data_IF_642213009172
#
_entry.id   IF_642213009172
#
_cell.length_a   1.000
_cell.length_b   1.000
_cell.length_c   1.000
_cell.angle_alpha   90.00
_cell.angle_beta   90.00
_cell.angle_gamma   90.00
#
_symmetry.space_group_name_H-M   'P 1'
#
loop_
_entity.id
_entity.type
_entity.pdbx_description
1 polymer ?
#
# COMPACT_ATOMS: atom_id res chain seq x y z
N UNK A 1 -14.33 -0.12 -3.25
CA UNK A 1 -12.83 -0.68 -4.04
C UNK A 1 -13.45 -1.78 -4.81
N UNK A 2 -13.09 -2.35 -6.12
CA UNK A 2 -13.70 -2.70 -7.25
C UNK A 2 -13.42 -4.44 -7.61
N UNK A 3 -14.03 -5.23 -7.77
CA UNK A 3 -14.23 -6.57 -8.07
C UNK A 3 -13.20 -6.76 -9.30
N UNK A 4 -12.24 -7.67 -9.15
CA UNK A 4 -11.66 -7.75 -10.62
C UNK A 4 -12.61 -8.64 -11.50
N UNK A 5 -13.26 -9.49 -10.67
CA UNK A 5 -13.93 -10.81 -12.00
C UNK A 5 -15.30 -10.17 -11.97
N UNK A 6 -16.24 -9.06 -11.55
CA UNK A 6 -17.47 -8.76 -11.62
C UNK A 6 -17.55 -7.51 -12.14
N UNK A 7 -16.27 -6.54 -11.77
CA UNK A 7 -16.28 -5.17 -12.23
C UNK A 7 -17.29 -4.05 -10.47
N UNK A 8 -17.77 -4.99 -9.81
CA UNK A 8 -18.35 -4.83 -9.11
C UNK A 8 -17.81 -3.33 -7.71
N UNK A 9 -18.67 -2.33 -7.50
CA UNK A 9 -17.99 -1.32 -6.52
C UNK A 9 -18.21 -2.05 -5.12
N UNK A 10 -17.66 -2.57 -4.02
CA UNK A 10 -17.79 -2.84 -2.75
C UNK A 10 -18.04 -1.59 -2.15
N UNK A 11 -19.18 -1.53 -1.22
CA UNK A 11 -19.22 -0.92 0.12
C UNK A 11 -18.88 -0.06 0.85
N UNK A 12 -17.37 0.35 0.85
CA UNK A 12 -16.14 0.13 1.32
C UNK A 12 -16.39 1.31 2.76
N UNK A 13 -17.10 1.96 2.45
CA UNK A 13 -17.33 3.41 3.81
C UNK A 13 -17.76 2.36 4.63
N UNK A 14 -19.21 1.57 4.55
CA UNK A 14 -19.76 0.81 5.39
C UNK A 14 -18.94 -0.38 5.85
N UNK A 15 -18.27 -1.04 5.46
CA UNK A 15 -17.08 -2.15 5.81
C UNK A 15 -16.20 -1.28 6.72
N UNK A 16 -15.61 -0.16 6.40
CA UNK A 16 -14.60 1.05 7.36
C UNK A 16 -15.28 1.42 8.58
N UNK A 17 -16.67 1.48 8.37
CA UNK A 17 -17.00 1.92 10.13
C UNK A 17 -17.53 0.66 10.58
N UNK A 18 -17.78 -0.48 10.23
CA UNK A 18 -17.88 -1.63 11.20
C UNK A 18 -16.55 -1.85 11.31
N UNK A 19 -15.62 -2.13 10.66
CA UNK A 19 -14.16 -2.14 11.44
C UNK A 19 -13.99 -1.13 11.99
N UNK A 20 -13.82 0.19 11.78
CA UNK A 20 -13.60 1.45 13.11
C UNK A 20 -14.79 0.69 14.16
N UNK A 21 -15.90 0.46 14.36
CA UNK A 21 -16.97 0.05 15.57
C UNK A 21 -16.32 -1.52 15.99
N UNK A 22 -15.67 -1.91 15.54
CA UNK A 22 -14.83 -3.34 15.94
C UNK A 22 -13.45 -3.15 16.51
N UNK A 23 -12.97 -1.82 16.03
CA UNK A 23 -11.70 -1.59 16.68
C UNK A 23 -10.62 -2.68 15.83
N UNK A 24 -10.99 -3.27 14.73
CA UNK A 24 -9.75 -4.02 13.68
C UNK A 24 -9.57 -3.25 12.96
N UNK A 25 -8.44 -3.21 12.61
CA UNK A 25 -7.83 -3.10 11.00
C UNK A 25 -8.49 -3.20 9.48
N UNK A 26 -8.68 -2.15 9.10
CA UNK A 26 -8.97 -2.35 7.56
C UNK A 26 -7.60 -2.07 6.53
N UNK A 27 -7.53 -3.43 5.65
CA UNK A 27 -6.75 -3.50 4.84
C UNK A 27 -7.56 -3.12 3.49
N UNK A 28 -7.09 -2.35 2.56
CA UNK A 28 -7.70 -2.09 1.36
C UNK A 28 -6.96 -2.70 -0.23
N UNK A 29 -7.43 -3.49 -0.85
CA UNK A 29 -7.06 -3.90 -1.70
C UNK A 29 -7.85 -3.42 -3.59
N UNK A 30 -6.41 -1.74 -3.19
CA UNK A 30 -7.32 -0.97 -4.58
C UNK A 30 -7.01 -1.37 -5.92
N UNK A 31 -6.26 -2.65 -6.41
CA UNK A 31 -5.76 -3.13 -7.53
C UNK A 31 -6.63 -2.54 -8.88
N UNK A 32 -8.06 -2.49 -8.24
CA UNK A 32 -8.96 -2.45 -9.77
C UNK A 32 -9.72 -0.78 -9.48
N UNK A 33 -9.05 -0.24 -8.42
CA UNK A 33 -9.46 1.43 -8.49
C UNK A 33 -8.59 2.41 -8.33
N UNK A 34 -7.62 1.86 -8.24
CA UNK A 34 -6.44 3.40 -8.08
C UNK A 34 -6.14 3.70 -9.36
N UNK A 35 -6.52 4.47 -10.17
CA UNK A 35 -6.36 5.28 -11.56
C UNK A 35 -7.84 4.80 -12.44
N UNK A 36 -8.78 4.18 -11.71
CA UNK A 36 -10.19 4.18 -11.88
C UNK A 36 -11.34 5.08 -11.53
N UNK A 37 -11.20 4.84 -10.03
CA UNK A 37 -12.13 5.33 -9.42
C UNK A 37 -11.52 6.44 -8.09
N UNK A 38 -11.87 7.76 -8.36
CA UNK A 38 -11.69 8.31 -6.79
C UNK A 38 -11.98 7.75 -5.84
N UNK A 39 -11.02 7.61 -4.56
CA UNK A 39 -11.48 7.38 -3.56
C UNK A 39 -10.48 8.19 -2.45
N UNK A 40 -10.58 8.51 -1.30
CA UNK A 40 -9.74 8.91 -0.05
C UNK A 40 -9.41 7.39 0.74
N UNK A 41 -8.05 7.34 0.44
CA UNK A 41 -7.33 6.32 1.67
C UNK A 41 -7.61 6.30 3.36
N UNK A 42 -6.92 7.95 3.55
CA UNK A 42 -7.14 8.63 4.62
C UNK A 42 -8.56 8.37 5.44
N UNK A 43 -9.39 9.19 4.36
CA UNK A 43 -10.71 9.36 5.03
C UNK A 43 -11.85 7.64 5.37
N UNK A 44 -11.10 6.64 5.06
CA UNK A 44 -11.29 5.50 5.31
C UNK A 44 -10.99 4.55 6.09
N UNK A 45 -9.81 5.14 6.74
CA UNK A 45 -9.51 5.09 8.20
C UNK A 45 -8.71 3.33 7.66
N UNK A 46 -8.34 3.16 6.67
CA UNK A 46 -7.66 1.76 6.02
C UNK A 46 -6.15 1.86 7.06
N UNK A 47 -5.68 0.85 7.90
CA UNK A 47 -4.75 0.85 8.40
C UNK A 47 -3.28 0.57 6.85
N UNK A 48 -3.87 -0.07 6.03
CA UNK A 48 -3.08 -0.17 4.62
C UNK A 48 -3.88 -0.27 3.18
N UNK A 49 -3.28 0.23 2.87
CA UNK A 49 -4.26 0.21 1.28
C UNK A 49 -2.60 -0.12 0.06
N UNK A 50 -3.14 -1.48 -0.36
CA UNK A 50 -2.33 -1.83 -1.58
C UNK A 50 -2.75 -1.86 -2.93
N UNK A 51 -1.96 -1.70 -3.86
CA UNK A 51 -2.18 -1.34 -5.61
C UNK A 51 -0.96 -1.32 -6.94
N UNK A 52 -1.04 -2.12 -7.34
CA UNK A 52 0.01 -2.41 -8.14
C UNK A 52 -0.01 -1.42 -9.45
N UNK A 53 1.56 -0.76 -9.73
CA UNK A 53 1.67 0.33 -10.77
C UNK A 53 0.72 -0.21 -12.74
N UNK A 54 1.10 -1.39 -12.68
CA UNK A 54 0.75 -1.73 -14.14
C UNK A 54 -0.45 -1.98 -14.61
N UNK A 55 -1.80 -1.38 -13.74
CA UNK A 55 -2.93 -1.10 -13.75
C UNK A 55 -3.69 -0.25 -14.29
N UNK A 56 -4.27 0.33 -13.10
CA UNK A 56 -4.98 1.36 -13.81
C UNK A 56 -3.75 2.98 -13.68
N UNK A 57 -3.37 2.91 -12.68
CA UNK A 57 -1.98 3.59 -13.01
C UNK A 57 -0.88 3.64 -13.94
N UNK A 58 -1.17 2.59 -14.70
CA UNK A 58 -0.50 3.19 -15.89
C UNK A 58 1.13 2.98 -15.95
N UNK A 59 1.35 2.10 -14.86
CA UNK A 59 3.05 2.34 -14.30
C UNK A 59 3.65 0.75 -15.32
N UNK A 60 4.76 0.81 -15.23
CA UNK A 60 5.21 -0.65 -15.68
C UNK A 60 5.13 -1.68 -14.65
N UNK A 61 5.35 -2.69 -15.07
CA UNK A 61 5.71 -4.25 -14.47
C UNK A 61 6.63 -4.37 -13.24
N UNK A 62 6.26 -5.01 -12.11
CA UNK A 62 7.72 -4.85 -11.44
C UNK A 62 7.58 -3.54 -10.14
N UNK A 63 6.23 -3.00 -10.29
CA UNK A 63 6.08 -1.58 -8.97
C UNK A 63 4.62 -1.64 -8.54
N UNK A 64 4.73 -1.29 -7.21
CA UNK A 64 3.24 -1.11 -6.69
C UNK A 64 3.30 -0.49 -5.54
N UNK A 65 2.80 0.15 -4.80
CA UNK A 65 2.69 1.04 -3.53
C UNK A 65 1.79 0.52 -2.46
N UNK A 66 2.27 0.49 -1.36
CA UNK A 66 1.81 -0.28 -0.11
C UNK A 66 1.60 1.84 0.79
N UNK A 67 -0.11 2.03 0.88
CA UNK A 67 0.32 3.18 1.47
C UNK A 67 0.05 2.60 3.16
N UNK A 68 0.96 3.31 4.08
CA UNK A 68 0.89 2.49 5.37
C UNK A 68 0.19 3.73 6.31
N UNK A 69 -1.04 3.54 6.84
CA UNK A 69 -1.32 4.03 7.80
C UNK A 69 -0.95 3.98 9.52
N UNK A 70 -0.66 2.38 9.11
CA UNK A 70 -0.54 1.94 10.60
C UNK A 70 1.41 1.86 10.47
N UNK A 71 1.57 1.46 11.27
CA UNK A 71 3.53 1.05 11.44
C UNK A 71 3.27 -0.53 11.45
N UNK A 72 3.83 -1.31 10.25
CA UNK A 72 3.99 -2.75 10.59
C UNK A 72 6.00 -2.85 10.67
N UNK A 73 5.40 -3.81 11.29
CA UNK A 73 7.04 -4.55 11.20
C UNK A 73 7.70 -4.85 9.78
N UNK A 74 9.15 -4.43 9.57
CA UNK A 74 9.52 -4.86 8.34
C UNK A 74 9.19 -6.61 7.99
N UNK A 75 9.26 -6.68 6.51
CA UNK A 75 8.95 -8.30 6.48
C UNK A 75 10.45 -9.07 5.81
N UNK A 76 10.83 -8.07 4.94
CA UNK A 76 12.79 -7.78 4.68
C UNK A 76 13.15 -7.15 5.45
N UNK A 77 14.81 -7.85 5.71
CA UNK A 77 15.73 -6.66 5.94
C UNK A 77 17.24 -6.98 5.32
N UNK A 78 17.61 -5.70 5.45
CA UNK A 78 18.85 -5.77 4.50
C UNK A 78 19.49 -4.68 4.32
N UNK A 79 20.28 -3.89 3.78
CA UNK A 79 20.92 -2.72 3.16
C UNK A 79 19.53 -1.88 2.64
N UNK A 80 19.20 -0.51 2.81
CA UNK A 80 18.52 0.03 2.00
C UNK A 80 18.95 1.31 1.02
N UNK A 81 20.56 1.03 1.09
CA UNK A 81 20.91 2.31 -0.02
C UNK A 81 21.06 3.83 0.85
N UNK A 82 20.32 3.83 2.24
CA UNK A 82 19.96 5.71 2.32
C UNK A 82 20.86 5.28 3.96
N UNK A 83 20.69 4.68 4.80
CA UNK A 83 21.89 4.52 6.28
C UNK A 83 21.97 3.31 6.15
N UNK A 84 23.45 3.28 5.21
CA UNK A 84 24.01 2.25 5.52
C UNK A 84 25.09 1.93 6.77
N UNK A 85 25.13 2.72 7.42
CA UNK A 85 25.70 2.47 8.80
C UNK A 85 25.33 2.12 9.99
N UNK A 86 23.69 1.82 9.83
CA UNK A 86 22.78 1.10 11.01
C UNK A 86 22.95 -0.03 10.42
N UNK A 87 22.70 -1.27 11.72
CA UNK A 87 22.53 -2.76 11.48
C UNK A 87 21.63 -3.27 11.47
N UNK A 88 20.14 -2.34 11.93
CA UNK A 88 18.92 -2.90 11.75
C UNK A 88 18.25 -1.52 10.73
N UNK A 89 17.23 -2.08 10.01
CA UNK A 89 16.03 -1.32 9.27
C UNK A 89 16.11 0.43 9.60
N UNK A 90 16.07 1.42 9.10
CA UNK A 90 16.01 2.34 9.30
C UNK A 90 14.15 2.22 9.91
N UNK A 91 14.34 3.52 10.88
CA UNK A 91 12.43 3.83 11.34
C UNK A 91 11.80 4.39 10.73
N UNK A 92 12.28 5.24 9.37
CA UNK A 92 11.55 5.79 8.81
C UNK A 92 10.97 5.47 7.62
N UNK A 93 9.54 5.20 7.09
CA UNK A 93 9.23 5.74 5.34
C UNK A 93 9.46 5.87 4.78
N UNK A 94 9.83 5.23 3.55
CA UNK A 94 9.31 4.45 3.06
C UNK A 94 10.83 3.09 3.62
N UNK A 95 12.10 3.89 3.69
CA UNK A 95 12.85 2.88 3.96
C UNK A 95 13.35 1.61 4.51
N UNK A 96 12.10 1.82 5.68
CA UNK A 96 11.97 1.19 7.16
C UNK A 96 11.21 -0.40 6.40
N UNK A 97 10.58 -0.03 5.37
CA UNK A 97 9.59 -1.45 4.63
C UNK A 97 10.46 -1.87 3.08
N UNK A 98 11.64 -1.32 2.60
CA UNK A 98 11.77 -1.00 1.19
C UNK A 98 13.30 -1.72 1.23
N UNK A 99 13.83 -2.94 1.48
CA UNK A 99 14.90 -3.98 2.00
C UNK A 99 15.56 -3.91 0.80
N UNK A 100 16.84 -3.32 0.17
CA UNK A 100 17.79 -3.96 -0.98
C UNK A 100 17.57 -2.91 -2.18
N UNK A 101 18.36 -2.76 -3.27
CA UNK A 101 18.46 -2.15 -4.20
C UNK A 101 16.72 -2.06 -5.03
N UNK A 102 16.30 -0.57 -4.90
CA UNK A 102 15.19 -0.26 -5.52
C UNK A 102 15.21 -0.55 -6.55
N UNK A 103 13.79 -1.26 -8.17
CA UNK A 103 13.30 -1.03 -9.07
C UNK A 103 13.42 0.50 -9.57
N UNK A 104 14.66 1.05 -9.51
CA UNK A 104 14.43 2.65 -10.05
C UNK A 104 14.07 3.18 -11.56
N UNK A 105 14.45 1.69 -12.16
CA UNK A 105 13.60 2.32 -13.80
C UNK A 105 12.60 1.91 -13.63
N UNK A 106 11.73 1.47 -12.72
CA UNK A 106 10.31 1.36 -12.65
C UNK A 106 9.80 2.09 -11.81
N UNK A 107 10.05 3.18 -11.04
CA UNK A 107 9.83 4.19 -10.08
C UNK A 107 10.31 5.98 -10.10
N UNK A 108 10.78 5.94 -11.25
CA UNK A 108 11.44 7.10 -11.84
C UNK A 108 10.53 7.99 -12.52
#
# INVERSE_FOLDING_TARGET
MVSNVFGYLLPVREIAELCAAAGVPLIVDASQAAGCVAFDAAALGAAFVAMPGHKGLLGPQGTGILLCFAQPKPLLCGGTGSQSVLQDMPEELPDRLEAGTHNVPGIA
#
